data_IF_251697627948
#
_entry.id   IF_251697627948
#
_cell.length_a   1.000
_cell.length_b   1.000
_cell.length_c   1.000
_cell.angle_alpha   90.00
_cell.angle_beta   90.00
_cell.angle_gamma   90.00
#
_symmetry.space_group_name_H-M   'P 1'
#
loop_
_entity.id
_entity.type
_entity.pdbx_description
1 polymer ?
#
# COMPACT_ATOMS: atom_id res chain seq x y z
N UNK A 1 11.90 21.80 -17.60
CA UNK A 1 12.48 20.50 -17.49
C UNK A 1 11.72 19.81 -15.79
N UNK A 2 11.85 20.60 -14.83
CA UNK A 2 11.62 20.44 -13.78
C UNK A 2 10.03 19.39 -13.56
N UNK A 3 9.00 19.65 -14.56
CA UNK A 3 7.72 18.77 -13.95
C UNK A 3 7.96 17.36 -14.70
N UNK A 4 8.65 17.36 -16.02
CA UNK A 4 9.05 15.64 -16.50
C UNK A 4 9.74 15.09 -15.23
N UNK A 5 10.40 15.91 -14.76
CA UNK A 5 11.70 14.83 -13.69
C UNK A 5 10.57 14.53 -12.19
N UNK A 6 10.04 15.70 -11.90
CA UNK A 6 8.88 15.22 -10.90
C UNK A 6 8.20 13.77 -11.48
N UNK A 7 7.54 14.15 -12.19
CA UNK A 7 6.54 12.71 -13.08
C UNK A 7 7.49 11.80 -13.10
N UNK A 8 9.25 11.49 -13.72
CA UNK A 8 9.59 10.35 -13.52
C UNK A 8 9.76 10.12 -12.11
N UNK A 9 9.66 10.72 -11.20
CA UNK A 9 10.13 10.36 -9.91
C UNK A 9 9.05 9.52 -9.44
N UNK A 10 7.75 10.21 -9.33
CA UNK A 10 6.61 9.70 -9.39
C UNK A 10 5.96 8.35 -9.77
N UNK A 11 6.34 8.35 -11.05
CA UNK A 11 6.51 6.71 -11.46
C UNK A 11 7.26 5.87 -11.42
N UNK A 12 8.72 6.22 -10.84
CA UNK A 12 9.45 5.44 -10.05
C UNK A 12 8.73 4.42 -8.88
N UNK A 13 8.05 5.32 -7.88
CA UNK A 13 7.69 5.06 -6.68
C UNK A 13 6.73 4.15 -6.88
N UNK A 14 5.74 4.43 -7.81
CA UNK A 14 4.49 4.03 -8.27
C UNK A 14 5.12 2.42 -9.16
N UNK A 15 5.80 2.25 -9.57
CA UNK A 15 6.91 0.94 -9.72
C UNK A 15 7.19 0.13 -8.54
N UNK A 16 8.26 0.96 -8.13
CA UNK A 16 8.90 0.25 -6.75
C UNK A 16 7.79 -0.18 -5.48
N UNK A 17 6.75 0.67 -5.32
CA UNK A 17 5.88 -0.16 -4.55
C UNK A 17 5.21 -1.48 -4.10
N UNK A 18 4.76 -1.77 -6.13
CA UNK A 18 4.60 -3.54 -6.20
C UNK A 18 5.93 -4.63 -5.96
N UNK A 19 6.99 -3.79 -6.34
CA UNK A 19 8.13 -4.66 -6.32
C UNK A 19 8.49 -4.95 -5.07
N UNK A 20 8.31 -4.02 -4.25
CA UNK A 20 8.49 -4.48 -2.75
C UNK A 20 7.48 -5.02 -1.91
N UNK A 21 6.38 -5.05 -2.48
CA UNK A 21 5.26 -6.44 -1.84
C UNK A 21 5.50 -7.28 -2.06
N UNK A 22 5.75 -7.72 -3.58
CA UNK A 22 6.78 -9.19 -3.25
C UNK A 22 7.83 -9.73 -2.97
N UNK A 23 8.83 -8.72 -2.66
CA UNK A 23 9.60 -9.42 -1.35
C UNK A 23 9.41 -9.65 -0.21
N UNK A 24 8.27 -8.92 0.16
CA UNK A 24 7.24 -9.42 1.80
C UNK A 24 7.27 -10.91 1.64
N UNK A 25 6.80 -11.24 0.23
CA UNK A 25 6.96 -12.64 0.65
C UNK A 25 8.20 -13.70 0.95
N UNK A 26 9.01 -13.16 0.68
CA UNK A 26 10.05 -13.88 1.51
C UNK A 26 10.23 -13.82 2.72
N UNK A 27 10.51 -12.59 3.17
CA UNK A 27 10.13 -12.20 5.25
C UNK A 27 8.43 -13.05 5.47
N UNK A 28 7.53 -12.57 5.17
CA UNK A 28 6.55 -13.53 5.77
C UNK A 28 6.19 -15.28 5.84
N UNK A 29 6.32 -15.56 4.68
CA UNK A 29 6.55 -17.18 4.58
C UNK A 29 7.52 -17.76 4.69
N UNK A 30 9.43 -17.31 4.42
CA UNK A 30 10.75 -17.71 5.13
C UNK A 30 11.30 -17.36 5.98
N UNK A 31 11.17 -16.51 6.63
CA UNK A 31 11.65 -15.86 7.84
C UNK A 31 10.84 -15.68 8.98
N UNK A 32 9.47 -15.55 8.79
CA UNK A 32 8.47 -15.93 9.72
C UNK A 32 7.24 -17.18 9.78
N UNK A 33 8.19 -17.51 8.87
CA UNK A 33 7.03 -19.16 9.00
C UNK A 33 5.99 -19.42 8.58
N UNK A 34 5.16 -18.29 8.21
CA UNK A 34 4.12 -18.22 7.94
C UNK A 34 3.15 -19.29 6.93
N UNK A 35 1.96 -19.98 7.62
CA UNK A 35 1.71 -20.68 6.53
C UNK A 35 1.27 -20.47 5.28
N UNK A 36 1.20 -20.79 3.81
CA UNK A 36 1.12 -20.33 2.45
C UNK A 36 -0.06 -20.00 2.54
N UNK A 37 -0.74 -20.48 2.65
CA UNK A 37 -2.88 -19.90 3.12
C UNK A 37 -2.73 -18.42 3.83
N UNK A 38 -2.19 -18.28 4.85
CA UNK A 38 -2.33 -16.79 5.60
C UNK A 38 -1.58 -15.88 4.34
N UNK A 39 -0.11 -16.23 3.85
CA UNK A 39 0.16 -15.44 2.77
C UNK A 39 -1.26 -14.83 1.94
N UNK A 40 -1.49 -15.72 0.88
CA UNK A 40 -2.56 -15.95 0.00
C UNK A 40 -3.91 -14.89 0.56
N UNK A 41 -4.43 -15.27 1.42
CA UNK A 41 -5.13 -14.21 2.13
C UNK A 41 -5.03 -12.48 2.05
N UNK A 42 -3.67 -12.53 2.75
CA UNK A 42 -3.11 -11.33 2.47
C UNK A 42 -2.79 -10.39 1.98
N UNK A 43 -2.21 -11.57 0.54
CA UNK A 43 -2.51 -10.93 -1.09
C UNK A 43 -3.45 -10.65 -1.83
N UNK A 44 -4.26 -11.58 -1.46
CA UNK A 44 -5.97 -11.18 -2.03
C UNK A 44 -6.70 -10.34 -1.24
N UNK A 45 -7.05 -9.65 0.23
CA UNK A 45 -7.97 -9.43 0.90
C UNK A 45 -7.67 -7.59 0.42
N UNK A 46 -6.40 -7.51 0.84
CA UNK A 46 -6.15 -5.79 -0.16
C UNK A 46 -6.71 -5.54 -1.47
N UNK A 47 -6.64 -6.71 -2.24
CA UNK A 47 -6.66 -6.21 -3.42
C UNK A 47 -7.78 -6.33 -4.00
N UNK A 48 -8.53 -6.87 -3.26
CA UNK A 48 -9.95 -7.38 -3.36
C UNK A 48 -10.60 -5.71 -2.96
N UNK A 49 -10.20 -5.04 -2.03
CA UNK A 49 -10.63 -3.57 -1.24
C UNK A 49 -10.16 -3.02 -2.42
N UNK A 50 -9.46 -2.81 -2.53
CA UNK A 50 -8.46 -1.97 -4.06
C UNK A 50 -9.50 -2.11 -4.99
N UNK A 51 -10.12 -2.99 -5.62
CA UNK A 51 -11.40 -3.07 -6.71
C UNK A 51 -12.84 -2.92 -6.56
N UNK A 52 -12.78 -2.26 -5.47
CA UNK A 52 -13.62 -1.80 -4.48
C UNK A 52 -13.58 -0.12 -4.74
N UNK A 53 -12.37 0.14 -3.45
CA UNK A 53 -12.17 1.24 -3.53
C UNK A 53 -11.74 2.60 -4.82
N UNK A 54 -11.03 1.93 -5.53
CA UNK A 54 -10.68 2.18 -6.91
C UNK A 54 -11.63 3.16 -7.45
N UNK A 55 -13.15 2.73 -8.01
CA UNK A 55 -13.89 3.02 -8.67
C UNK A 55 -14.73 4.22 -7.67
N UNK A 56 -14.99 3.81 -6.75
CA UNK A 56 -15.44 5.07 -5.51
C UNK A 56 -14.66 6.44 -5.37
N UNK A 57 -13.23 5.85 -5.36
CA UNK A 57 -12.04 7.10 -5.64
C UNK A 57 -11.98 7.64 -6.66
N UNK A 58 -12.35 7.33 -7.92
CA UNK A 58 -12.64 7.62 -9.13
C UNK A 58 -13.96 8.55 -9.15
N UNK A 59 -15.05 8.19 -8.51
CA UNK A 59 -15.93 8.86 -8.85
C UNK A 59 -16.14 10.12 -7.68
N UNK A 60 -15.29 10.49 -6.55
CA UNK A 60 -15.10 11.40 -5.48
C UNK A 60 -13.98 12.12 -5.97
N UNK A 61 -13.22 12.18 -6.63
CA UNK A 61 -11.99 12.98 -7.36
C UNK A 61 -12.57 13.42 -8.45
N UNK A 62 -13.48 12.94 -9.18
CA UNK A 62 -14.44 13.66 -10.67
C UNK A 62 -15.58 14.58 -9.65
N UNK A 63 -15.92 14.14 -8.88
CA UNK A 63 -17.17 15.21 -8.00
C UNK A 63 -16.15 16.33 -7.42
N UNK A 64 -15.30 16.33 -6.36
CA UNK A 64 -14.90 17.16 -6.19
C UNK A 64 -14.08 18.10 -6.75
N UNK A 65 -15.06 19.73 -6.36
CA UNK A 65 -14.79 21.34 -6.99
C UNK A 65 -13.34 21.82 -5.72
N UNK A 66 -11.89 21.39 -5.83
CA UNK A 66 -11.36 22.30 -4.79
C UNK A 66 -10.46 23.70 -5.65
N UNK A 67 -10.34 24.63 -5.06
CA UNK A 67 -9.55 26.02 -5.51
C UNK A 67 -7.95 25.17 -5.86
N UNK A 68 -7.10 23.89 -5.53
CA UNK A 68 -5.98 23.74 -5.74
C UNK A 68 -5.73 22.84 -6.62
N UNK A 69 -6.81 22.38 -7.46
CA UNK A 69 -7.07 21.26 -8.53
C UNK A 69 -7.22 20.35 -7.87
N UNK A 70 -8.26 19.54 -8.50
CA UNK A 70 -9.44 18.37 -8.25
C UNK A 70 -8.81 16.96 -7.80
N UNK A 71 -7.18 16.68 -8.43
CA UNK A 71 -6.81 15.25 -7.60
C UNK A 71 -5.73 15.81 -6.44
N UNK A 72 -4.98 16.88 -6.83
CA UNK A 72 -3.74 16.90 -6.14
C UNK A 72 -4.01 17.08 -4.75
N UNK A 73 -4.67 17.58 -3.87
CA UNK A 73 -5.02 17.19 -2.71
C UNK A 73 -5.11 15.67 -1.81
N UNK A 74 -5.70 14.55 -3.05
CA UNK A 74 -5.57 12.95 -2.52
C UNK A 74 -4.38 12.46 -2.81
N UNK A 75 -3.64 12.94 -3.50
CA UNK A 75 -2.50 12.56 -4.13
C UNK A 75 -1.32 13.08 -3.21
N UNK A 76 -1.60 14.07 -2.75
CA UNK A 76 -0.68 14.16 -1.59
C UNK A 76 -0.33 13.78 -0.27
N UNK A 77 -2.26 13.11 0.63
CA UNK A 77 -2.48 12.98 1.32
C UNK A 77 -2.37 11.28 1.46
N UNK A 78 -3.09 11.01 0.36
CA UNK A 78 -2.31 9.45 0.28
C UNK A 78 -0.79 9.26 0.09
N UNK A 79 -0.32 9.83 -0.69
CA UNK A 79 1.23 9.83 -0.59
C UNK A 79 2.31 9.62 0.91
N UNK A 80 1.36 10.53 1.71
CA UNK A 80 1.78 10.74 3.24
C UNK A 80 1.08 8.96 3.97
N UNK A 81 0.22 8.92 3.98
CA UNK A 81 -0.65 7.72 4.14
C UNK A 81 0.36 6.70 4.31
N UNK A 82 0.38 6.11 2.74
CA UNK A 82 0.67 5.27 1.75
C UNK A 82 2.00 5.04 2.25
N UNK A 83 3.02 6.48 2.56
CA UNK A 83 4.31 5.91 2.87
C UNK A 83 4.56 5.86 4.44
N UNK A 84 3.91 6.32 5.34
CA UNK A 84 3.85 6.00 6.25
C UNK A 84 3.79 4.64 6.87
N UNK A 85 2.42 3.75 5.74
CA UNK A 85 1.73 2.84 6.07
C UNK A 85 3.01 1.25 5.57
N UNK A 86 3.91 1.82 4.65
CA UNK A 86 4.81 1.26 4.08
C UNK A 86 5.83 0.65 5.30
N UNK A 87 6.17 1.95 6.00
CA UNK A 87 7.10 1.91 6.63
C UNK A 87 6.74 1.01 8.16
N UNK A 88 5.63 1.17 8.38
CA UNK A 88 4.91 0.46 9.61
C UNK A 88 4.76 -1.08 9.24
N UNK A 89 4.47 -1.01 7.75
CA UNK A 89 4.66 -2.52 7.53
C UNK A 89 6.04 -3.53 7.50
N UNK A 90 7.13 -3.03 7.47
CA UNK A 90 8.55 -3.34 7.77
C UNK A 90 9.25 -3.52 9.17
N UNK A 91 7.62 -3.25 10.18
CA UNK A 91 8.47 -3.14 11.68
C UNK A 91 7.76 -4.17 12.39
N UNK A 92 8.72 -5.66 11.43
CA UNK A 92 7.55 -7.06 12.03
C UNK A 92 8.80 -7.26 13.18
N UNK A 93 8.38 -7.94 14.25
CA UNK A 93 9.54 -9.10 14.59
C UNK A 93 8.39 -10.54 15.05
N UNK A 94 9.95 -11.33 15.13
CA UNK A 94 9.74 -12.63 15.32
C UNK A 94 8.68 -12.93 16.67
N UNK A 95 9.37 -12.11 17.58
CA UNK A 95 8.79 -12.06 19.07
C UNK A 95 7.10 -12.01 19.27
N UNK A 96 6.50 -11.59 18.39
CA UNK A 96 5.17 -10.62 18.46
C UNK A 96 4.24 -12.44 17.78
N UNK A 97 4.94 -13.18 17.31
CA UNK A 97 4.21 -14.74 17.15
C UNK A 97 3.32 -14.57 15.47
N UNK A 98 3.05 -15.31 15.09
CA UNK A 98 2.82 -15.80 13.68
C UNK A 98 0.91 -15.08 13.14
N UNK A 99 0.02 -14.61 14.40
CA UNK A 99 -1.30 -14.47 14.56
C UNK A 99 -1.36 -13.05 14.26
N UNK A 100 -0.16 -12.40 15.26
CA UNK A 100 -0.78 -11.07 15.96
C UNK A 100 0.30 -10.26 14.64
N UNK A 101 1.24 -10.63 13.88
CA UNK A 101 2.09 -10.19 12.78
C UNK A 101 1.25 -10.25 11.28
N UNK A 102 0.15 -11.42 11.64
CA UNK A 102 -0.50 -11.23 10.55
C UNK A 102 -1.51 -10.40 10.46
N UNK A 103 -2.62 -10.13 11.73
CA UNK A 103 -3.20 -8.94 11.74
C UNK A 103 -2.66 -7.42 11.66
N UNK A 104 -1.59 -7.26 12.06
CA UNK A 104 -0.71 -5.96 11.88
C UNK A 104 -0.31 -5.60 10.35
N UNK A 105 0.09 -6.92 9.35
CA UNK A 105 0.49 -6.33 8.30
C UNK A 105 -1.03 -6.18 7.59
N UNK A 106 -1.68 -7.05 7.94
CA UNK A 106 -3.15 -6.65 7.30
C UNK A 106 -3.86 -5.47 7.30
N UNK A 107 -3.81 -4.95 8.64
CA UNK A 107 -4.18 -3.60 9.00
C UNK A 107 -3.67 -2.94 8.13
N UNK A 108 -2.27 -2.46 8.02
CA UNK A 108 -1.76 -1.53 7.25
C UNK A 108 -1.51 -2.04 5.74
N UNK A 109 -1.82 -2.87 5.02
CA UNK A 109 -2.09 -2.78 3.89
C UNK A 109 -2.91 -2.89 3.46
N UNK A 110 -3.89 -2.34 4.04
CA UNK A 110 -5.59 -1.98 3.86
C UNK A 110 -5.42 -0.22 3.92
N UNK A 111 -4.24 0.44 4.28
CA UNK A 111 -3.84 1.69 4.63
C UNK A 111 -2.97 1.69 2.77
N UNK A 112 -2.54 0.74 2.46
CA UNK A 112 -1.26 0.92 1.36
C UNK A 112 -2.01 0.85 -0.07
#
# INVERSE_FOLDING_TARGET
>A
MGQKIAFGFGMLANQMFPAALQIFMVILVQDLGFPPFLWGLIFFLPRFLDAVTDPIMGFISDNTKSKWGRRRQYIFVGALITGASFIAMWQMYEVNGPIYNFWYFLSFSFLF
#
